data_IF_780643869675
#
_entry.id   IF_780643869675
#
_cell.length_a   1.000
_cell.length_b   1.000
_cell.length_c   1.000
_cell.angle_alpha   90.00
_cell.angle_beta   90.00
_cell.angle_gamma   90.00
#
_symmetry.space_group_name_H-M   'P 1'
#
loop_
_entity.id
_entity.type
_entity.pdbx_description
1 polymer ?
#
# COMPACT_ATOMS: atom_id res chain seq x y z
N UNK A 1 -2.85 0.95 -3.73
CA UNK A 1 -1.80 -0.06 -4.10
C UNK A 1 -1.64 -0.23 -2.49
N UNK A 2 -1.07 0.12 -1.63
CA UNK A 2 -0.79 -0.74 -0.19
C UNK A 2 -2.37 -1.36 0.03
N UNK A 3 -3.42 -0.94 -0.03
CA UNK A 3 -4.87 -1.75 0.72
C UNK A 3 -4.77 -3.17 0.12
N UNK A 4 -4.69 -2.95 -1.47
CA UNK A 4 -4.79 -4.04 -2.35
C UNK A 4 -3.85 -4.82 -1.89
N UNK A 5 -2.66 -4.71 -2.03
CA UNK A 5 -1.59 -5.21 -1.58
C UNK A 5 -1.53 -6.51 -0.30
N UNK A 6 -1.88 -5.03 1.04
CA UNK A 6 -2.11 -5.79 2.19
C UNK A 6 -3.68 -7.10 2.13
N UNK A 7 -4.61 -6.78 1.10
CA UNK A 7 -5.25 -7.95 1.25
C UNK A 7 -5.06 -8.91 0.60
N UNK A 8 -4.04 -8.74 -0.34
CA UNK A 8 -3.62 -9.74 -0.71
C UNK A 8 -2.42 -10.93 0.06
N UNK A 9 -1.55 -9.93 0.53
CA UNK A 9 -1.10 -10.95 1.34
C UNK A 9 -1.20 -11.76 2.62
N UNK A 10 -2.33 -11.12 3.45
CA UNK A 10 -2.59 -11.06 4.67
C UNK A 10 -4.33 -11.27 4.49
N UNK A 11 -4.75 -12.35 3.21
CA UNK A 11 -5.97 -12.99 3.33
C UNK A 11 -7.07 -12.91 4.22
N UNK A 12 -8.36 -11.90 4.43
CA UNK A 12 -9.17 -12.39 5.68
C UNK A 12 -8.22 -12.01 6.53
N UNK A 13 -7.21 -11.53 7.05
CA UNK A 13 -6.92 -11.52 8.68
C UNK A 13 -7.39 -9.70 8.88
N UNK A 14 -7.43 -8.69 8.16
CA UNK A 14 -7.40 -7.58 8.10
C UNK A 14 -8.65 -6.86 7.39
N UNK A 15 -9.13 -5.97 8.14
CA UNK A 15 -10.12 -4.76 7.61
C UNK A 15 -9.29 -3.75 7.09
N UNK A 16 -8.98 -3.59 5.65
CA UNK A 16 -7.64 -2.40 5.10
C UNK A 16 -8.69 -1.86 4.79
N UNK A 17 -8.69 -0.69 4.70
CA UNK A 17 -8.80 0.55 3.96
C UNK A 17 -8.24 2.20 3.56
N UNK A 18 -7.70 1.97 2.42
CA UNK A 18 -6.80 3.34 2.26
C UNK A 18 -7.58 4.71 1.49
N UNK A 19 -7.24 5.40 2.18
CA UNK A 19 -7.67 7.24 1.72
C UNK A 19 -6.69 8.08 1.57
N UNK A 20 -7.00 9.12 0.77
CA UNK A 20 -5.79 10.26 0.41
C UNK A 20 -6.22 11.43 1.27
N UNK A 21 -5.39 12.77 1.32
CA UNK A 21 -5.99 14.44 1.20
C UNK A 21 -6.63 14.77 0.16
N UNK A 22 -6.41 14.33 -1.57
CA UNK A 22 -6.77 14.84 -2.11
C UNK A 22 -7.02 14.09 -3.48
N UNK A 23 -7.86 12.98 -3.16
CA UNK A 23 -7.89 11.61 -4.11
C UNK A 23 -8.91 12.24 -5.46
N UNK A 24 -7.90 11.40 -6.62
CA UNK A 24 -8.11 11.64 -8.10
C UNK A 24 -8.81 10.91 -8.73
N UNK A 25 -8.76 9.76 -7.99
CA UNK A 25 -9.31 8.34 -8.84
C UNK A 25 -8.18 7.60 -8.89
N UNK A 26 -8.44 6.36 -9.74
CA UNK A 26 -7.67 5.44 -10.03
C UNK A 26 -6.57 6.06 -11.28
N UNK A 27 -5.02 5.68 -10.62
CA UNK A 27 -4.19 6.24 -11.84
C UNK A 27 -3.95 4.60 -12.67
N UNK A 28 -4.09 4.94 -13.84
CA UNK A 28 -4.23 3.73 -15.13
C UNK A 28 -2.80 2.89 -14.79
N UNK A 29 -1.82 3.89 -14.03
CA UNK A 29 -0.40 2.75 -14.28
C UNK A 29 -0.81 2.08 -13.26
N UNK A 30 -1.61 2.69 -11.93
CA UNK A 30 -1.50 1.47 -10.48
C UNK A 30 -2.70 0.50 -10.92
N UNK A 31 -3.44 0.81 -11.91
CA UNK A 31 -4.57 -1.05 -12.43
C UNK A 31 -3.62 -1.71 -13.17
N UNK A 32 -2.56 -1.16 -14.12
CA UNK A 32 -1.91 -2.13 -14.98
C UNK A 32 -0.83 -2.58 -13.92
N UNK A 33 0.02 -1.91 -13.45
CA UNK A 33 1.26 -2.43 -11.89
C UNK A 33 0.42 -3.38 -11.32
N UNK A 34 -0.81 -3.25 -10.92
CA UNK A 34 -1.07 -4.19 -10.04
C UNK A 34 -2.01 -5.71 -10.96
N UNK A 35 -2.57 -5.29 -11.59
CA UNK A 35 -2.78 -6.66 -12.76
C UNK A 35 -1.92 -7.21 -13.40
N UNK A 36 -0.62 -6.73 -13.43
CA UNK A 36 0.49 -7.56 -13.67
C UNK A 36 1.20 -8.73 -12.82
N UNK A 37 0.42 -8.30 -11.39
CA UNK A 37 0.63 -9.84 -9.94
C UNK A 37 -0.56 -10.15 -9.94
N UNK A 38 -1.78 -10.41 -10.69
CA UNK A 38 -2.81 -10.70 -10.84
C UNK A 38 -4.03 -10.26 -9.91
N UNK A 39 -4.05 -9.04 -9.44
CA UNK A 39 -4.56 -7.92 -8.73
C UNK A 39 -5.58 -7.41 -9.26
N UNK A 40 -7.23 -7.34 -9.58
CA UNK A 40 -7.77 -6.28 -10.21
C UNK A 40 -8.05 -5.41 -9.36
N UNK A 41 -7.79 -4.07 -9.39
CA UNK A 41 -8.34 -2.89 -8.38
C UNK A 41 -9.35 -2.08 -9.19
N UNK A 42 -9.74 -2.40 -10.24
CA UNK A 42 -10.70 -1.24 -11.25
C UNK A 42 -11.84 -0.92 -10.25
N UNK A 43 -12.48 -2.00 -9.12
CA UNK A 43 -13.66 -1.70 -8.43
C UNK A 43 -13.44 -0.75 -6.86
N UNK A 44 -11.74 -0.80 -6.78
CA UNK A 44 -11.19 0.14 -5.90
C UNK A 44 -11.84 1.60 -5.72
N UNK A 45 -12.79 2.26 -4.85
CA UNK A 45 -12.88 3.46 -4.98
C UNK A 45 -11.36 4.51 -4.46
N UNK A 46 -11.37 5.61 -4.93
CA UNK A 46 -10.32 6.77 -4.50
C UNK A 46 -11.52 7.00 -3.41
N UNK A 47 -11.08 7.48 -1.93
CA UNK A 47 -11.98 7.82 -0.72
C UNK A 47 -10.88 8.77 -0.14
N UNK A 48 -11.66 10.02 0.06
CA UNK A 48 -11.17 10.78 1.15
C UNK A 48 -11.00 10.79 2.43
N UNK A 49 -10.14 11.24 3.22
CA UNK A 49 -9.39 10.44 4.28
C UNK A 49 -10.70 11.33 5.89
N UNK A 50 -11.03 12.43 5.47
CA UNK A 50 -12.40 12.42 5.79
C UNK A 50 -13.63 11.87 6.37
N UNK A 51 -13.69 10.86 5.41
CA UNK A 51 -14.40 9.40 5.20
C UNK A 51 -14.71 8.55 6.64
N UNK A 52 -12.95 8.71 6.87
CA UNK A 52 -12.96 7.96 8.22
C UNK A 52 -12.63 8.94 9.42
N UNK A 53 -12.88 9.74 9.50
CA UNK A 53 -12.82 10.14 10.68
C UNK A 53 -13.98 10.28 11.86
N UNK A 54 -13.44 10.12 13.35
CA UNK A 54 -14.24 9.00 14.40
C UNK A 54 -14.62 7.64 14.06
N UNK A 55 -13.91 7.26 13.43
CA UNK A 55 -13.50 5.61 13.18
C UNK A 55 -12.26 5.13 13.86
N UNK A 56 -12.40 4.02 14.50
CA UNK A 56 -11.80 3.41 15.13
C UNK A 56 -10.36 2.57 14.51
N UNK A 57 -9.05 2.63 14.22
CA UNK A 57 -8.37 1.91 14.19
C UNK A 57 -7.24 1.57 14.64
N UNK A 58 -6.36 0.23 14.52
CA UNK A 58 -6.03 -0.80 15.25
C UNK A 58 -4.47 -0.13 14.88
N UNK A 59 -4.02 0.14 13.34
CA UNK A 59 -3.27 0.77 12.52
C UNK A 59 -3.74 1.66 11.52
N UNK A 60 -2.64 2.77 11.91
CA UNK A 60 -3.01 3.80 10.94
C UNK A 60 -1.50 4.21 10.28
N UNK A 61 -1.41 4.03 8.94
CA UNK A 61 0.18 4.24 8.18
C UNK A 61 0.04 5.24 7.40
N UNK A 62 0.62 6.49 7.48
CA UNK A 62 0.72 7.45 6.27
C UNK A 62 2.09 6.63 5.12
N UNK A 63 1.99 6.87 3.85
CA UNK A 63 2.32 6.25 3.44
C UNK A 63 3.18 7.31 2.29
N UNK A 64 3.13 8.13 2.43
CA UNK A 64 3.47 9.54 2.32
C UNK A 64 3.98 10.80 2.55
N UNK A 65 4.63 12.05 2.72
CA UNK A 65 4.94 13.05 3.40
C UNK A 65 3.84 13.99 3.64
N UNK A 66 3.09 14.31 2.56
CA UNK A 66 1.80 14.91 3.09
C UNK A 66 0.68 14.25 3.18
N UNK A 67 0.47 13.23 3.46
CA UNK A 67 -0.31 12.58 4.14
C UNK A 67 0.00 12.63 5.99
N UNK A 68 1.33 12.39 5.89
CA UNK A 68 1.51 12.46 7.62
C UNK A 68 1.22 13.51 8.28
N UNK A 69 1.32 14.60 7.31
CA UNK A 69 0.96 15.86 8.00
C UNK A 69 -0.16 16.33 8.01
N UNK A 70 -0.84 15.59 7.17
CA UNK A 70 -2.19 16.02 7.16
C UNK A 70 -3.14 15.28 8.01
N UNK A 71 -2.85 14.16 8.32
CA UNK A 71 -3.29 13.03 9.14
C UNK A 71 -4.36 13.64 10.22
N UNK A 72 -5.30 13.30 10.60
CA UNK A 72 -6.16 13.54 11.64
C UNK A 72 -6.36 12.70 12.39
N UNK A 73 -6.28 13.19 13.65
CA UNK A 73 -6.11 12.15 14.86
C UNK A 73 -7.34 11.38 14.73
N UNK A 74 -6.84 9.77 14.88
CA UNK A 74 -7.99 8.82 15.12
C UNK A 74 -8.18 8.27 16.29
N UNK A 75 -9.12 8.62 16.98
CA UNK A 75 -9.68 8.25 18.18
C UNK A 75 -9.62 6.31 18.25
N UNK A 76 -8.45 6.06 19.36
CA UNK A 76 -8.58 4.61 19.30
C UNK A 76 -7.34 3.81 18.40
N UNK A 77 -7.02 4.85 17.75
CA UNK A 77 -5.75 4.18 16.66
C UNK A 77 -4.19 4.33 18.00
N UNK A 78 -3.87 2.97 18.35
CA UNK A 78 -3.04 2.59 19.28
C UNK A 78 -1.42 3.05 18.47
N UNK A 79 -2.21 2.51 17.19
CA UNK A 79 -0.31 2.17 16.91
C UNK A 79 -0.43 3.04 15.49
N UNK A 80 0.91 4.60 15.57
CA UNK A 80 0.68 4.98 14.37
C UNK A 80 2.23 4.88 13.60
N UNK A 81 2.03 4.94 12.29
CA UNK A 81 3.57 4.23 11.29
C UNK A 81 3.44 5.48 10.31
N UNK A 82 4.77 5.94 9.96
CA UNK A 82 4.94 6.80 8.83
C UNK A 82 5.77 5.92 8.18
N UNK A 83 5.55 5.69 6.98
CA UNK A 83 6.30 5.05 5.45
C UNK A 83 6.59 5.95 4.31
N UNK A 84 7.76 6.24 4.28
CA UNK A 84 8.32 7.17 3.28
C UNK A 84 8.62 6.41 1.92
N UNK A 85 7.33 6.66 0.67
CA UNK A 85 7.73 6.40 -0.48
C UNK A 85 7.47 7.29 -1.41
N UNK A 86 8.52 6.91 -2.84
CA UNK A 86 8.39 7.99 -3.79
C UNK A 86 7.21 8.22 -4.85
N UNK A 87 6.52 9.06 -4.92
CA UNK A 87 5.73 9.34 -5.81
C UNK A 87 5.30 8.93 -6.85
N UNK A 88 4.87 7.51 -7.60
CA UNK A 88 5.26 7.37 -8.83
C UNK A 88 4.48 7.90 -10.19
N UNK A 89 3.57 9.19 -9.64
CA UNK A 89 2.61 10.03 -10.49
C UNK A 89 3.45 11.19 -10.87
N UNK A 90 4.65 11.18 -9.87
CA UNK A 90 5.47 12.23 -10.24
C UNK A 90 6.69 11.98 -11.42
N UNK A 91 6.76 10.92 -11.13
CA UNK A 91 8.45 10.05 -12.25
C UNK A 91 7.77 10.91 -13.87
N UNK A 92 8.84 10.62 -14.25
CA UNK A 92 8.73 11.29 -16.31
C UNK A 92 8.26 10.46 -16.78
N UNK A 93 7.02 10.65 -17.21
CA UNK A 93 6.29 9.87 -18.37
C UNK A 93 7.03 8.68 -18.77
N UNK A 94 8.06 8.97 -19.67
CA UNK A 94 8.96 7.32 -20.05
C UNK A 94 9.04 6.30 -19.21
N UNK A 95 9.54 6.63 -17.65
CA UNK A 95 9.75 6.05 -16.64
C UNK A 95 8.64 5.95 -15.45
N UNK A 96 7.83 6.12 -15.99
CA UNK A 96 6.37 5.84 -15.12
C UNK A 96 5.80 4.63 -14.47
N UNK A 97 5.68 4.17 -15.35
CA UNK A 97 5.40 3.04 -15.55
C UNK A 97 6.45 1.56 -14.43
N UNK A 98 7.83 1.88 -14.83
CA UNK A 98 8.85 1.22 -13.85
C UNK A 98 8.70 1.55 -12.26
N UNK A 99 8.57 3.13 -12.54
CA UNK A 99 8.54 3.92 -11.03
C UNK A 99 7.60 2.99 -10.37
N UNK A 100 5.94 2.89 -10.31
CA UNK A 100 4.95 2.36 -10.33
C UNK A 100 5.43 0.63 -9.85
N UNK A 101 5.88 0.02 -10.54
CA UNK A 101 6.02 -0.87 -10.65
C UNK A 101 7.19 -1.30 -8.81
N UNK A 102 8.22 -0.73 -9.66
CA UNK A 102 9.27 -0.87 -8.00
C UNK A 102 8.74 -0.01 -6.47
N UNK A 103 7.85 0.73 -6.71
CA UNK A 103 6.87 1.31 -5.49
C UNK A 103 6.10 0.37 -4.98
N UNK A 104 5.31 -0.23 -6.05
CA UNK A 104 4.55 -1.53 -5.60
C UNK A 104 5.55 -2.61 -4.85
N UNK A 105 6.39 -2.95 -5.49
CA UNK A 105 7.36 -3.99 -4.72
C UNK A 105 7.98 -3.33 -3.20
N UNK A 106 8.36 -2.12 -3.13
CA UNK A 106 8.95 -1.73 -2.31
C UNK A 106 7.76 -1.70 -0.70
N UNK A 107 6.59 -1.27 -0.85
CA UNK A 107 4.77 -1.59 -0.36
C UNK A 107 4.84 -3.09 0.16
N UNK A 108 5.21 -3.75 -0.44
CA UNK A 108 4.88 -5.09 -0.64
C UNK A 108 6.02 -5.50 0.79
N UNK A 109 7.24 -5.12 -0.02
CA UNK A 109 7.93 -5.87 1.10
C UNK A 109 8.04 -5.05 2.82
N UNK A 110 7.71 -3.78 2.73
CA UNK A 110 7.46 -3.35 3.94
C UNK A 110 6.19 -3.66 4.71
N UNK A 111 5.40 -4.36 4.23
CA UNK A 111 4.32 -5.11 4.46
C UNK A 111 4.45 -6.11 4.80
N UNK A 112 5.26 -7.19 4.36
CA UNK A 112 5.75 -8.34 4.45
C UNK A 112 6.72 -8.06 5.93
N UNK A 113 7.53 -7.11 6.13
CA UNK A 113 8.05 -6.99 6.85
C UNK A 113 6.88 -6.31 8.19
N UNK A 114 6.35 -5.77 8.24
CA UNK A 114 5.43 -5.12 9.43
C UNK A 114 4.58 -6.38 10.05
N UNK A 115 4.39 -7.06 8.91
CA UNK A 115 3.57 -8.30 9.10
C UNK A 115 4.16 -8.83 10.16
N UNK A 116 5.32 -9.62 9.51
CA UNK A 116 6.31 -10.00 10.72
C UNK A 116 6.69 -9.40 11.85
N UNK A 117 7.49 -8.62 11.93
CA UNK A 117 7.45 -8.01 13.03
C UNK A 117 6.61 -7.28 14.33
N UNK A 118 5.83 -6.65 13.54
CA UNK A 118 4.49 -6.08 14.67
C UNK A 118 3.39 -7.25 14.77
N UNK A 119 2.97 -7.44 13.80
CA UNK A 119 2.03 -8.27 14.04
C UNK A 119 1.88 -10.01 14.23
N UNK A 120 3.49 -9.76 14.20
CA UNK A 120 3.71 -11.91 14.71
C UNK A 120 3.19 -12.84 13.93
N UNK A 121 3.16 -12.11 12.36
CA UNK A 121 2.49 -13.19 11.54
C UNK A 121 3.72 -14.22 11.02
N UNK A 122 3.41 -15.36 10.89
CA UNK A 122 4.55 -16.52 10.47
C UNK A 122 4.58 -16.39 9.05
N UNK A 123 5.95 -16.54 8.43
CA UNK A 123 6.23 -16.40 7.13
C UNK A 123 5.35 -17.46 6.49
N UNK A 124 5.09 -18.53 7.04
CA UNK A 124 4.27 -19.55 6.26
C UNK A 124 2.55 -19.21 6.04
N UNK A 125 2.24 -18.02 7.28
CA UNK A 125 0.84 -17.81 7.22
C UNK A 125 0.74 -16.39 6.05
N UNK A 126 2.10 -15.90 5.48
CA UNK A 126 1.67 -15.20 4.89
C UNK A 126 1.56 -15.93 3.26
N UNK A 127 0.65 -15.48 2.50
CA UNK A 127 0.72 -16.31 1.07
C UNK A 127 1.41 -15.96 0.08
N UNK A 128 2.09 -16.78 -0.11
CA UNK A 128 3.45 -16.92 -0.82
C UNK A 128 4.13 -15.40 -1.36
N UNK A 129 3.87 -14.86 -1.49
CA UNK A 129 3.92 -13.60 -2.33
C UNK A 129 5.53 -12.94 -1.69
N UNK A 130 5.16 -12.66 -0.56
CA UNK A 130 6.73 -12.06 0.35
C UNK A 130 7.57 -13.65 0.44
N UNK A 131 7.36 -14.75 -0.08
CA UNK A 131 8.26 -15.98 0.12
C UNK A 131 8.78 -16.19 -2.01
N UNK A 132 7.43 -16.03 -2.99
CA UNK A 132 8.11 -16.15 -4.35
C UNK A 132 8.61 -14.11 -4.58
N UNK A 133 8.66 -13.40 -3.04
CA UNK A 133 8.99 -11.93 -3.57
C UNK A 133 10.94 -12.34 -3.79
N UNK A 134 10.86 -12.91 -4.64
CA UNK A 134 11.39 -12.93 -6.24
C UNK A 134 11.00 -11.78 -7.19
N UNK A 135 10.86 -10.47 -6.16
CA UNK A 135 10.43 -9.50 -7.18
C UNK A 135 11.98 -9.43 -6.96
N UNK A 136 12.00 -9.46 -8.41
CA UNK A 136 13.43 -9.55 -9.24
C UNK A 136 13.41 -8.18 -8.77
N UNK A 137 14.62 -7.08 -8.80
CA UNK A 137 14.86 -5.99 -9.21
C UNK A 137 14.67 -6.17 -10.76
N UNK A 138 13.90 -5.74 -11.36
CA UNK A 138 13.72 -5.20 -12.22
C UNK A 138 15.18 -4.81 -13.07
N UNK A 139 15.36 -5.83 -14.26
CA UNK A 139 16.61 -6.01 -14.72
C UNK A 139 17.14 -4.56 -15.21
N UNK A 140 18.19 -4.20 -14.60
CA UNK A 140 18.93 -2.99 -14.99
C UNK A 140 19.28 -2.94 -16.17
N UNK A 141 18.22 -2.56 -16.94
CA UNK A 141 18.71 -2.47 -17.94
C UNK A 141 19.52 -1.33 -18.14
#
# INVERSE_FOLDING_TARGET
MAEALLRLIAVDHFEAESAGTHPAGLNPMTVESMHEIGVDVRNYRSKHLEEFVGQSFNFVITVCDRAKESCPVFPGAVNFRHWSFDDPAAAPLETRLQVFRRVRNEIANRLCQFLIEEVQFTPAALQCYCCNAQLQPDPVS
#
